data_IF_079974184573
#
_entry.id   IF_079974184573
#
_cell.length_a   1.000
_cell.length_b   1.000
_cell.length_c   1.000
_cell.angle_alpha   90.00
_cell.angle_beta   90.00
_cell.angle_gamma   90.00
#
_symmetry.space_group_name_H-M   'P 1'
#
loop_
_entity.id
_entity.type
_entity.pdbx_description
1 polymer ?
#
# COMPACT_ATOMS: atom_id res chain seq x y z
N UNK A 1 -68.69 27.90 -2.58
CA UNK A 1 -67.63 27.01 -1.61
C UNK A 1 -66.78 25.55 -2.42
N UNK A 2 -66.60 26.04 -3.49
CA UNK A 2 -66.29 24.79 -4.43
C UNK A 2 -64.86 24.87 -5.25
N UNK A 3 -64.30 26.31 -5.59
CA UNK A 3 -63.41 26.91 -6.15
C UNK A 3 -61.87 27.36 -5.54
N UNK A 4 -61.42 26.75 -3.88
CA UNK A 4 -60.50 27.15 -3.44
C UNK A 4 -59.49 25.70 -3.30
N UNK A 5 -59.93 24.89 -3.24
CA UNK A 5 -59.02 23.57 -3.45
C UNK A 5 -58.59 22.93 -4.73
N UNK A 6 -58.71 23.62 -5.80
CA UNK A 6 -57.75 23.19 -6.46
C UNK A 6 -56.45 23.60 -6.57
N UNK A 7 -56.34 24.99 -6.02
CA UNK A 7 -55.44 25.59 -6.68
C UNK A 7 -54.30 25.60 -5.92
N UNK A 8 -54.36 25.07 -4.35
CA UNK A 8 -53.29 24.74 -3.17
C UNK A 8 -52.55 22.94 -4.08
N UNK A 9 -53.51 22.02 -5.16
CA UNK A 9 -52.64 21.06 -5.06
C UNK A 9 -51.79 21.21 -6.66
N UNK A 10 -52.00 22.24 -7.24
CA UNK A 10 -50.90 22.41 -8.29
C UNK A 10 -49.21 23.41 -7.98
N UNK A 11 -49.50 23.66 -7.13
CA UNK A 11 -47.95 24.58 -5.92
C UNK A 11 -47.31 23.33 -5.88
N UNK A 12 -47.34 22.18 -5.30
CA UNK A 12 -46.50 21.39 -4.72
C UNK A 12 -45.71 20.40 -5.87
N UNK A 13 -46.17 21.24 -7.10
CA UNK A 13 -45.19 20.32 -8.39
C UNK A 13 -43.88 20.73 -9.15
N UNK A 14 -43.67 21.50 -8.39
CA UNK A 14 -42.37 22.71 -9.01
C UNK A 14 -41.21 22.75 -8.30
N UNK A 15 -41.00 22.38 -7.42
CA UNK A 15 -39.73 22.21 -6.66
C UNK A 15 -39.16 20.71 -6.42
N UNK A 16 -39.27 19.76 -7.40
CA UNK A 16 -38.45 19.33 -7.43
C UNK A 16 -37.08 19.78 -8.10
N UNK A 17 -36.24 19.61 -7.07
CA UNK A 17 -34.78 20.51 -7.18
C UNK A 17 -34.25 19.10 -7.41
N UNK A 18 -34.27 18.53 -9.00
CA UNK A 18 -33.21 17.33 -9.17
C UNK A 18 -31.80 18.32 -8.93
N UNK A 19 -31.90 16.89 -7.92
CA UNK A 19 -30.43 17.02 -7.42
C UNK A 19 -29.28 16.20 -8.08
N UNK A 20 -28.67 16.39 -9.80
CA UNK A 20 -28.09 16.44 -10.29
C UNK A 20 -26.91 15.73 -9.30
N UNK A 21 -26.29 14.67 -9.16
CA UNK A 21 -25.19 14.59 -8.09
C UNK A 21 -24.42 14.33 -9.19
N UNK A 22 -23.53 15.52 -8.99
CA UNK A 22 -22.63 15.80 -10.01
C UNK A 22 -21.46 14.45 -9.52
N UNK A 23 -21.39 13.70 -10.51
CA UNK A 23 -19.90 12.56 -10.76
C UNK A 23 -18.88 13.11 -10.69
N UNK A 24 -18.29 12.91 -9.32
CA UNK A 24 -16.61 13.73 -9.18
C UNK A 24 -16.07 12.41 -10.44
N UNK A 25 -15.38 13.42 -11.67
CA UNK A 25 -14.81 12.55 -12.48
C UNK A 25 -13.26 13.06 -12.75
N UNK A 26 -12.86 11.89 -11.91
CA UNK A 26 -11.09 12.08 -11.80
C UNK A 26 -10.79 11.96 -13.36
N UNK A 27 -9.93 13.16 -13.86
CA UNK A 27 -9.35 12.94 -15.41
C UNK A 27 -7.95 12.33 -15.37
N UNK A 28 -7.58 11.10 -15.97
CA UNK A 28 -6.38 10.39 -15.95
C UNK A 28 -5.91 9.86 -17.24
N UNK A 29 -4.57 10.10 -17.51
CA UNK A 29 -4.15 9.22 -18.42
C UNK A 29 -2.98 8.36 -18.11
N UNK A 30 -3.56 7.10 -18.90
CA UNK A 30 -2.42 5.62 -18.32
C UNK A 30 -1.78 5.45 -19.88
N UNK A 31 -0.45 4.69 -19.38
CA UNK A 31 0.26 4.31 -20.45
C UNK A 31 0.96 2.92 -19.64
N UNK A 32 1.83 2.80 -20.64
CA UNK A 32 3.06 1.50 -20.13
C UNK A 32 4.31 2.00 -20.87
N UNK A 33 5.29 1.54 -19.92
CA UNK A 33 6.88 1.79 -20.49
C UNK A 33 7.45 0.35 -21.33
N UNK A 34 7.93 0.54 -22.49
CA UNK A 34 8.71 -0.85 -23.17
C UNK A 34 9.17 -2.00 -21.65
N UNK A 35 9.36 -1.41 -20.55
CA UNK A 35 10.16 -2.40 -19.71
C UNK A 35 8.73 -2.89 -18.80
N UNK A 36 7.64 -2.50 -18.94
CA UNK A 36 6.15 -3.11 -18.08
C UNK A 36 5.75 -1.75 -17.40
N UNK A 37 6.55 -1.01 -17.22
CA UNK A 37 5.72 -0.09 -15.79
C UNK A 37 4.54 0.61 -16.40
N UNK A 38 3.51 0.22 -15.58
CA UNK A 38 2.33 1.34 -15.81
C UNK A 38 2.53 2.37 -15.23
N UNK A 39 1.92 3.52 -15.84
CA UNK A 39 2.26 4.91 -15.27
C UNK A 39 0.77 5.21 -15.39
N UNK A 40 0.48 6.14 -14.46
CA UNK A 40 -0.97 7.08 -14.47
C UNK A 40 -0.56 8.21 -14.02
N UNK A 41 -1.13 9.26 -14.88
CA UNK A 41 -0.98 10.98 -14.58
C UNK A 41 -2.30 11.39 -14.58
N UNK A 42 -2.55 12.36 -13.29
CA UNK A 42 -3.22 13.34 -13.09
C UNK A 42 -2.64 14.56 -12.66
N UNK A 43 -3.18 15.23 -13.76
CA UNK A 43 -2.65 16.91 -14.04
C UNK A 43 -3.84 17.59 -13.52
N UNK A 44 -3.49 18.74 -12.60
CA UNK A 44 -4.09 19.25 -11.59
C UNK A 44 -3.81 20.37 -11.24
N UNK A 45 -3.55 21.76 -11.54
CA UNK A 45 -3.12 23.16 -11.08
C UNK A 45 -3.75 23.64 -10.10
N UNK A 46 -4.68 23.10 -9.38
CA UNK A 46 -5.51 23.88 -7.92
C UNK A 46 -4.57 24.11 -7.06
N UNK A 47 -3.34 23.64 -7.44
CA UNK A 47 -2.40 23.74 -5.59
C UNK A 47 -0.96 23.20 -6.51
N UNK A 48 0.44 24.40 -5.65
CA UNK A 48 1.24 23.97 -6.36
C UNK A 48 2.44 22.92 -5.46
N UNK A 49 1.91 21.50 -6.14
CA UNK A 49 1.93 20.41 -5.39
C UNK A 49 1.96 19.33 -6.28
N UNK A 50 2.97 18.34 -6.27
CA UNK A 50 2.60 16.97 -7.04
C UNK A 50 2.74 15.76 -6.25
N UNK A 51 2.35 14.38 -6.29
CA UNK A 51 2.31 13.68 -5.62
C UNK A 51 2.72 12.37 -6.65
N UNK A 52 3.62 11.96 -6.00
CA UNK A 52 4.16 10.79 -6.42
C UNK A 52 4.28 9.54 -5.99
N UNK A 53 3.52 8.30 -6.57
CA UNK A 53 3.19 6.81 -5.68
C UNK A 53 3.68 6.02 -6.99
N UNK A 54 4.57 5.45 -6.24
CA UNK A 54 5.12 3.85 -6.67
C UNK A 54 4.38 2.58 -6.05
N UNK A 55 3.85 2.11 -6.35
CA UNK A 55 3.01 0.70 -6.00
C UNK A 55 3.58 -0.30 -6.81
N UNK A 56 4.42 -1.16 -5.95
CA UNK A 56 4.70 -2.98 -6.25
C UNK A 56 3.34 -3.64 -5.39
N UNK A 57 3.43 -4.39 -6.52
CA UNK A 57 2.24 -5.48 -6.41
C UNK A 57 2.84 -6.89 -5.87
N UNK A 58 3.19 -6.78 -4.23
CA UNK A 58 3.83 -7.40 -3.72
C UNK A 58 3.72 -7.04 -2.58
N UNK A 59 3.20 -7.74 -1.51
CA UNK A 59 3.03 -7.75 0.23
C UNK A 59 3.45 -8.75 1.10
N UNK A 60 3.03 -9.00 2.22
CA UNK A 60 3.00 -10.55 3.04
C UNK A 60 2.38 -11.22 2.49
N UNK A 61 1.73 -11.72 1.76
CA UNK A 61 1.12 -12.72 1.11
C UNK A 61 2.09 -13.44 -0.32
N UNK A 62 3.30 -12.82 -0.50
CA UNK A 62 4.01 -13.33 -1.41
C UNK A 62 5.33 -14.09 -0.51
N UNK A 63 5.71 -13.91 0.70
CA UNK A 63 6.17 -14.29 1.57
C UNK A 63 6.56 -15.88 1.91
N UNK A 64 7.40 -16.54 1.94
CA UNK A 64 6.88 -18.31 2.22
C UNK A 64 6.94 -18.35 3.88
N UNK A 65 6.49 -19.59 4.04
CA UNK A 65 6.36 -19.86 5.81
C UNK A 65 8.15 -19.71 6.16
N UNK A 66 8.27 -19.55 7.49
CA UNK A 66 9.42 -19.37 7.92
C UNK A 66 10.44 -17.80 7.38
N UNK A 67 9.83 -17.34 6.63
CA UNK A 67 10.00 -16.17 6.24
C UNK A 67 9.34 -14.99 5.83
N UNK A 68 8.52 -14.79 6.74
CA UNK A 68 7.93 -13.61 7.25
C UNK A 68 7.98 -12.23 8.10
N UNK A 69 7.50 -11.24 7.85
CA UNK A 69 7.98 -10.11 7.53
C UNK A 69 8.83 -9.05 6.72
N UNK A 70 8.99 -10.17 5.63
CA UNK A 70 9.76 -9.70 4.42
C UNK A 70 9.33 -8.51 3.90
N UNK A 71 8.40 -8.43 3.41
CA UNK A 71 7.67 -7.25 2.36
C UNK A 71 7.83 -6.15 3.33
N UNK A 72 7.75 -6.02 4.57
CA UNK A 72 7.53 -4.66 5.26
C UNK A 72 9.10 -4.77 6.04
N UNK A 73 10.03 -5.60 5.80
CA UNK A 73 11.48 -5.24 6.00
C UNK A 73 12.16 -4.91 4.97
N UNK A 74 11.67 -4.91 3.42
CA UNK A 74 11.87 -4.02 2.48
C UNK A 74 11.65 -2.74 2.50
N UNK A 75 9.92 -2.82 3.06
CA UNK A 75 9.56 -1.15 2.92
C UNK A 75 10.63 -0.50 3.37
N UNK A 76 11.05 -0.93 4.88
CA UNK A 76 12.41 0.05 5.59
C UNK A 76 13.62 0.13 4.63
N UNK A 77 14.16 -0.75 4.29
CA UNK A 77 15.43 -1.15 3.17
C UNK A 77 15.17 -0.73 2.36
N UNK A 78 14.35 0.05 1.41
CA UNK A 78 13.97 0.83 -0.26
C UNK A 78 14.57 2.40 0.44
N UNK A 79 14.47 2.80 1.97
CA UNK A 79 14.43 3.94 2.54
C UNK A 79 16.22 4.25 3.14
N UNK A 80 17.06 2.94 2.58
CA UNK A 80 18.40 3.11 3.40
C UNK A 80 19.41 3.56 2.19
N UNK A 81 18.95 4.39 1.23
CA UNK A 81 19.96 4.64 0.13
C UNK A 81 19.87 3.91 -1.50
N UNK A 82 20.55 3.87 -2.11
CA UNK A 82 20.49 3.90 -3.48
C UNK A 82 21.81 3.52 -4.33
N UNK A 83 21.74 3.38 -5.27
CA UNK A 83 23.36 3.50 -6.19
C UNK A 83 23.65 4.86 -6.52
N UNK A 84 23.03 5.66 -6.74
CA UNK A 84 23.74 7.39 -7.29
C UNK A 84 23.54 8.44 -5.54
N UNK A 85 22.20 7.86 -5.23
CA UNK A 85 22.25 8.56 -3.51
C UNK A 85 22.13 7.38 -2.43
N UNK A 86 23.47 7.06 -1.87
CA UNK A 86 24.05 6.19 -0.78
C UNK A 86 23.48 7.04 0.40
N UNK A 87 22.50 7.55 0.91
CA UNK A 87 22.38 8.34 2.31
C UNK A 87 21.24 8.43 2.50
N UNK A 88 21.02 8.77 3.73
CA UNK A 88 19.14 8.53 3.78
C UNK A 88 18.73 9.60 2.72
N UNK A 89 17.43 8.76 2.19
CA UNK A 89 16.83 8.88 1.22
C UNK A 89 15.50 9.81 1.67
N UNK A 90 15.30 10.26 3.02
CA UNK A 90 13.90 11.16 3.46
C UNK A 90 14.62 12.23 3.13
N UNK A 91 16.37 13.03 3.47
CA UNK A 91 17.39 14.00 3.86
C UNK A 91 16.54 14.81 2.36
N UNK A 92 17.24 14.74 1.17
CA UNK A 92 16.66 15.59 0.07
C UNK A 92 15.88 15.79 -0.51
N UNK A 93 14.26 14.88 0.15
CA UNK A 93 12.79 15.40 -0.17
C UNK A 93 12.50 16.46 0.94
N UNK A 94 12.73 16.18 1.95
CA UNK A 94 12.50 16.83 2.86
C UNK A 94 13.08 17.93 3.42
N UNK A 95 14.65 18.32 3.03
CA UNK A 95 14.95 19.55 2.29
C UNK A 95 13.96 20.69 1.36
N UNK A 96 13.41 19.48 0.17
CA UNK A 96 12.73 20.26 -0.60
C UNK A 96 11.79 20.67 -0.03
N UNK A 97 10.84 20.37 1.03
CA UNK A 97 9.69 20.50 1.69
C UNK A 97 8.50 19.42 1.67
N UNK A 98 8.76 18.16 0.55
CA UNK A 98 8.22 16.79 0.72
C UNK A 98 7.14 16.48 2.24
N UNK A 99 6.55 15.77 2.14
CA UNK A 99 5.86 14.56 3.02
C UNK A 99 6.26 13.00 2.50
N UNK A 100 6.96 12.30 3.18
CA UNK A 100 7.43 10.85 2.09
C UNK A 100 6.72 10.04 3.38
N UNK A 101 6.46 9.24 2.79
CA UNK A 101 6.06 7.82 3.93
C UNK A 101 5.79 6.46 2.99
N UNK A 102 5.68 4.94 3.55
CA UNK A 102 5.61 3.75 2.83
C UNK A 102 4.76 2.94 3.51
N UNK A 103 3.93 2.22 3.06
CA UNK A 103 2.82 1.31 3.91
C UNK A 103 3.36 -0.31 3.42
N UNK A 104 3.16 -1.15 3.82
CA UNK A 104 3.21 -2.58 3.12
C UNK A 104 1.69 -3.18 4.34
N UNK A 105 0.86 -3.96 2.64
CA UNK A 105 -0.27 -4.54 3.38
C UNK A 105 0.09 -6.23 2.91
N UNK A 106 -0.69 -7.21 3.22
CA UNK A 106 -0.97 -8.68 2.68
C UNK A 106 -0.68 -8.37 0.95
N UNK A 107 -1.04 -7.12 0.42
CA UNK A 107 -1.33 -7.25 -0.89
C UNK A 107 -0.25 -6.63 -1.97
N UNK A 108 0.11 -5.43 -0.91
CA UNK A 108 0.83 -4.41 -2.06
C UNK A 108 1.53 -3.52 -0.65
N UNK A 109 2.92 -3.26 -1.31
CA UNK A 109 3.62 -2.39 -1.04
C UNK A 109 3.63 -0.88 -1.52
N UNK A 110 3.60 0.43 -0.95
CA UNK A 110 3.94 1.45 -1.75
C UNK A 110 4.45 2.45 -0.75
N UNK A 111 5.52 3.33 -2.15
CA UNK A 111 6.04 4.63 -1.33
C UNK A 111 5.52 5.51 -2.00
N UNK A 112 5.27 6.69 -1.50
CA UNK A 112 4.98 7.94 -2.04
C UNK A 112 5.72 9.15 -1.21
N UNK A 113 5.62 10.22 -1.68
CA UNK A 113 5.99 11.36 -1.04
C UNK A 113 5.04 12.82 -2.05
N UNK A 114 4.62 13.47 -1.55
CA UNK A 114 4.24 14.98 -1.82
C UNK A 114 5.03 16.45 -2.03
N UNK A 115 5.45 16.83 -2.71
CA UNK A 115 6.46 17.51 -3.05
C UNK A 115 5.95 19.05 -4.00
N UNK A 116 6.39 20.07 -3.14
CA UNK A 116 6.32 21.20 -4.26
C UNK A 116 6.59 21.04 -5.58
N UNK A 117 6.09 21.85 -6.71
CA UNK A 117 5.64 20.86 -8.14
C UNK A 117 7.22 21.25 -8.36
N UNK A 118 7.71 22.24 -8.28
CA UNK A 118 8.66 22.50 -8.92
C UNK A 118 10.36 21.33 -8.39
N UNK A 119 9.84 20.18 -7.65
CA UNK A 119 10.79 19.31 -6.85
C UNK A 119 9.89 17.84 -7.67
N UNK A 120 9.16 18.29 -8.61
CA UNK A 120 8.92 16.76 -9.03
C UNK A 120 10.10 16.02 -10.11
N UNK A 121 10.89 16.66 -10.48
CA UNK A 121 11.39 15.67 -11.23
C UNK A 121 13.00 15.21 -9.86
N UNK A 122 12.95 15.45 -8.93
CA UNK A 122 13.72 15.32 -7.89
C UNK A 122 13.19 13.61 -7.65
N UNK A 123 11.59 13.95 -7.24
CA UNK A 123 11.39 12.89 -6.64
C UNK A 123 11.16 11.66 -7.48
N UNK A 124 11.03 12.13 -8.94
CA UNK A 124 11.06 11.27 -9.73
C UNK A 124 12.55 9.80 -10.01
N UNK A 125 13.71 11.15 -10.15
CA UNK A 125 14.84 10.12 -9.83
C UNK A 125 15.16 9.17 -8.91
N UNK A 126 14.63 9.76 -7.54
CA UNK A 126 14.33 9.27 -6.18
C UNK A 126 13.86 7.90 -5.94
N UNK A 127 12.77 8.01 -6.77
CA UNK A 127 12.15 6.89 -6.96
C UNK A 127 12.54 5.61 -7.80
N UNK A 128 13.42 6.18 -9.28
CA UNK A 128 13.80 5.23 -9.86
C UNK A 128 15.05 4.71 -9.47
N UNK A 129 16.06 5.60 -9.00
CA UNK A 129 17.41 4.78 -8.25
C UNK A 129 16.77 3.77 -6.98
N UNK A 130 15.93 4.20 -6.50
CA UNK A 130 15.95 3.16 -5.32
C UNK A 130 15.26 1.84 -6.11
N UNK A 131 14.62 2.00 -7.13
CA UNK A 131 13.74 0.75 -8.05
C UNK A 131 14.83 -0.19 -8.61
N UNK A 132 16.13 0.84 -9.41
CA UNK A 132 16.87 0.19 -10.01
C UNK A 132 18.07 -0.08 -9.15
N UNK A 133 18.78 0.32 -8.17
CA UNK A 133 19.59 0.79 -7.78
C UNK A 133 19.76 0.56 -6.26
N UNK A 134 19.22 -0.32 -5.78
CA UNK A 134 19.01 -0.17 -3.82
C UNK A 134 20.22 -1.58 -3.55
N UNK A 135 20.02 -2.61 -4.64
CA UNK A 135 20.83 -3.61 -4.51
C UNK A 135 22.26 -3.13 -4.60
N UNK A 136 22.62 -2.06 -4.75
CA UNK A 136 24.07 -1.69 -5.33
C UNK A 136 24.62 -0.71 -3.91
N UNK A 137 23.21 -0.34 -3.08
CA UNK A 137 23.91 0.38 -1.89
C UNK A 137 23.70 -0.58 -0.85
N UNK A 138 23.58 -1.92 -0.85
CA UNK A 138 23.50 -2.41 0.46
C UNK A 138 24.11 -3.37 1.02
N UNK A 139 24.11 -3.34 2.26
CA UNK A 139 25.31 -3.64 2.98
C UNK A 139 24.69 -4.43 4.47
N UNK A 140 25.18 -5.44 4.68
CA UNK A 140 25.24 -6.29 6.15
C UNK A 140 24.75 -5.42 7.27
N UNK A 141 25.72 -4.55 7.33
CA UNK A 141 25.09 -3.18 8.46
C UNK A 141 23.83 -2.84 8.52
N UNK A 142 23.67 -2.19 7.10
CA UNK A 142 21.79 -1.63 6.98
C UNK A 142 20.70 -2.93 6.97
N UNK A 143 20.66 -3.71 6.83
CA UNK A 143 20.11 -4.98 6.77
C UNK A 143 20.04 -5.46 8.49
N UNK A 144 21.12 -5.60 9.33
CA UNK A 144 20.88 -5.38 10.77
C UNK A 144 20.31 -4.25 11.18
N UNK A 145 20.22 -3.65 10.97
CA UNK A 145 20.35 -2.23 11.47
C UNK A 145 18.65 -2.42 11.30
N UNK A 146 17.98 -2.76 9.87
CA UNK A 146 16.64 -2.15 9.63
C UNK A 146 15.67 -4.00 10.58
N UNK A 147 16.37 -4.77 10.63
CA UNK A 147 15.56 -6.00 10.93
C UNK A 147 15.59 -5.70 12.60
N UNK A 148 16.83 -5.23 13.41
CA UNK A 148 16.42 -4.27 14.86
C UNK A 148 15.15 -3.57 15.20
N UNK A 149 15.17 -2.62 13.88
CA UNK A 149 13.95 -1.59 13.69
C UNK A 149 13.07 -2.32 13.85
N UNK A 150 12.65 -3.43 12.99
CA UNK A 150 11.24 -4.02 12.23
C UNK A 150 11.39 -5.02 13.88
N UNK A 151 12.22 -5.36 14.40
CA UNK A 151 11.54 -6.31 15.36
C UNK A 151 11.30 -5.40 16.71
N UNK A 152 12.02 -3.96 16.84
CA UNK A 152 11.33 -3.68 18.28
C UNK A 152 10.28 -2.66 17.70
N UNK A 153 10.20 -2.52 16.43
CA UNK A 153 8.42 -1.62 16.04
C UNK A 153 7.24 -3.35 16.51
N UNK A 154 7.55 -4.15 15.92
CA UNK A 154 6.90 -5.38 16.69
C UNK A 154 6.49 -5.57 17.93
N UNK A 155 7.94 -5.42 18.69
CA UNK A 155 7.27 -5.43 20.06
C UNK A 155 6.71 -4.07 20.86
N UNK A 156 6.86 -2.93 20.20
CA UNK A 156 6.45 -1.80 20.15
C UNK A 156 4.68 -1.88 20.08
N UNK A 157 4.44 -2.25 19.27
CA UNK A 157 2.97 -2.25 18.28
C UNK A 157 2.56 -3.39 18.56
N UNK A 158 3.06 -4.30 18.88
CA UNK A 158 2.07 -5.68 19.04
C UNK A 158 2.36 -6.64 19.99
N UNK A 159 3.43 -6.75 20.75
CA UNK A 159 4.05 -7.78 21.89
C UNK A 159 3.77 -6.92 23.24
N UNK A 160 4.28 -5.81 23.35
CA UNK A 160 3.73 -4.80 24.79
C UNK A 160 2.65 -3.94 24.08
N UNK A 161 2.14 -4.12 23.33
CA UNK A 161 0.37 -3.19 23.44
C UNK A 161 -0.62 -4.04 23.74
N UNK A 162 -1.70 -3.77 24.40
CA UNK A 162 -2.97 -4.38 24.69
C UNK A 162 -3.47 -4.69 23.58
N UNK A 163 -3.87 -5.70 23.72
CA UNK A 163 -4.82 -6.59 22.85
C UNK A 163 -3.89 -6.48 21.43
N UNK A 164 -2.65 -6.44 21.12
CA UNK A 164 -2.00 -5.99 20.24
C UNK A 164 -1.46 -7.43 19.56
N UNK A 165 -1.89 -8.74 19.99
CA UNK A 165 -1.46 -9.60 19.02
C UNK A 165 -2.96 -10.59 18.37
N UNK A 166 -4.11 -9.47 18.85
CA UNK A 166 -5.47 -10.00 18.63
C UNK A 166 -5.70 -10.28 17.18
N UNK A 167 -5.06 -9.51 16.15
CA UNK A 167 -5.49 -9.69 14.54
C UNK A 167 -4.69 -10.92 14.06
N UNK A 168 -3.07 -10.73 14.72
CA UNK A 168 -2.44 -12.03 14.64
C UNK A 168 -3.18 -13.48 14.97
N UNK A 169 -3.92 -13.26 16.39
CA UNK A 169 -4.34 -15.31 16.45
C UNK A 169 -5.79 -15.00 15.70
N UNK A 170 -6.52 -14.02 15.41
CA UNK A 170 -7.51 -13.98 14.57
C UNK A 170 -7.67 -14.60 12.81
N UNK A 171 -6.35 -14.29 12.30
CA UNK A 171 -5.68 -14.35 11.11
C UNK A 171 -4.88 -15.94 11.30
N UNK A 172 -4.30 -16.52 12.36
CA UNK A 172 -4.13 -17.82 12.40
C UNK A 172 -5.68 -18.77 12.66
N UNK A 173 -6.69 -18.04 13.22
CA UNK A 173 -7.92 -19.29 13.38
C UNK A 173 -8.59 -18.78 12.05
N UNK A 174 -8.93 -17.58 10.80
CA UNK A 174 -9.32 -17.62 9.67
C UNK A 174 -8.77 -18.40 8.92
N UNK A 175 -7.60 -18.08 8.61
CA UNK A 175 -6.96 -19.26 7.85
C UNK A 175 -6.27 -20.13 7.41
N UNK A 176 -6.13 -21.22 6.97
CA UNK A 176 -5.34 -22.21 7.19
C UNK A 176 -3.29 -21.67 7.15
N UNK A 177 -2.80 -22.65 7.91
CA UNK A 177 -1.36 -21.99 7.97
C UNK A 177 -0.34 -22.34 6.64
N UNK A 178 -1.13 -23.15 5.58
CA UNK A 178 -0.32 -22.69 4.27
C UNK A 178 -1.26 -21.57 3.52
N UNK A 179 -1.92 -20.73 3.69
CA UNK A 179 -2.15 -19.41 3.28
C UNK A 179 -1.75 -18.33 3.56
N UNK A 180 -1.47 -17.63 2.59
CA UNK A 180 -0.36 -16.93 2.72
C UNK A 180 -1.00 -15.58 3.80
N UNK A 181 -2.53 -15.09 4.30
CA UNK A 181 -3.35 -14.53 4.74
C UNK A 181 -3.12 -15.02 6.40
N UNK A 182 -2.55 -16.32 6.75
CA UNK A 182 -2.57 -16.83 8.31
C UNK A 182 -1.63 -15.85 9.22
N UNK A 183 -0.63 -15.02 8.45
CA UNK A 183 0.75 -14.57 9.25
C UNK A 183 0.54 -12.99 9.21
N UNK A 184 0.81 -11.99 9.94
CA UNK A 184 0.63 -10.67 9.65
C UNK A 184 2.09 -9.88 8.68
N UNK A 185 1.68 -8.68 8.33
CA UNK A 185 2.66 -8.07 7.50
C UNK A 185 4.00 -8.01 8.57
N UNK A 186 3.90 -7.62 9.98
CA UNK A 186 4.99 -7.33 10.47
C UNK A 186 5.78 -8.71 10.89
N UNK A 187 5.61 -9.57 10.50
CA UNK A 187 5.92 -11.11 10.53
C UNK A 187 6.53 -11.37 11.97
N UNK A 188 7.43 -12.59 12.31
CA UNK A 188 7.65 -13.21 13.39
C UNK A 188 8.88 -12.50 14.20
N UNK A 189 9.56 -12.36 15.45
CA UNK A 189 10.91 -12.39 15.71
C UNK A 189 12.25 -13.19 15.05
N UNK A 190 11.81 -14.10 14.88
CA UNK A 190 12.64 -15.62 14.88
C UNK A 190 12.52 -15.39 13.10
N UNK A 191 11.97 -15.33 12.57
CA UNK A 191 11.67 -15.29 11.02
C UNK A 191 12.63 -14.24 10.03
N UNK A 192 12.19 -12.52 11.05
CA UNK A 192 13.12 -11.62 11.06
C UNK A 192 14.70 -11.81 11.37
N UNK A 193 14.88 -12.70 12.11
CA UNK A 193 16.01 -12.83 12.65
C UNK A 193 16.87 -13.35 12.03
N UNK A 194 16.29 -14.51 11.32
CA UNK A 194 16.38 -15.74 10.39
C UNK A 194 16.92 -15.39 8.82
N UNK A 195 16.50 -13.75 8.68
CA UNK A 195 16.82 -13.11 7.19
C UNK A 195 17.83 -12.98 6.92
N UNK A 196 18.19 -13.65 5.19
CA UNK A 196 19.66 -13.56 5.18
C UNK A 196 19.99 -12.62 3.68
N UNK A 197 21.01 -11.71 3.67
CA UNK A 197 21.37 -11.03 2.95
C UNK A 197 20.74 -11.43 1.30
N UNK A 198 21.12 -12.59 1.08
CA UNK A 198 20.54 -13.57 0.22
C UNK A 198 18.80 -13.50 -0.35
N UNK A 199 18.61 -13.94 0.84
CA UNK A 199 16.72 -13.87 0.79
C UNK A 199 16.03 -12.39 0.30
N UNK A 200 17.33 -11.66 1.20
CA UNK A 200 16.40 -10.25 0.60
C UNK A 200 16.98 -10.02 -0.57
N UNK A 201 18.15 -9.86 -1.50
CA UNK A 201 18.30 -9.86 -2.82
C UNK A 201 17.78 -10.73 -3.93
N UNK A 202 16.93 -12.04 -2.97
CA UNK A 202 16.10 -12.84 -4.29
C UNK A 202 14.89 -12.41 -4.30
N UNK A 203 14.43 -11.48 -2.52
CA UNK A 203 13.11 -11.25 -2.57
C UNK A 203 13.21 -9.75 -3.66
N UNK A 204 14.00 -9.21 -3.80
CA UNK A 204 14.13 -7.23 -4.44
C UNK A 204 14.14 -7.75 -5.99
N UNK A 205 14.62 -9.23 -6.23
CA UNK A 205 14.72 -9.16 -7.70
C UNK A 205 13.70 -9.91 -8.66
N UNK A 206 13.05 -10.67 -7.46
CA UNK A 206 11.41 -11.32 -7.79
C UNK A 206 10.47 -10.26 -8.12
N UNK A 207 10.50 -9.34 -7.06
CA UNK A 207 8.92 -7.68 -7.08
C UNK A 207 9.40 -7.01 -7.20
N UNK A 208 10.86 -6.15 -6.90
CA UNK A 208 10.58 -5.02 -6.59
C UNK A 208 11.04 -4.42 -8.34
N UNK A 209 10.37 -4.76 -9.31
CA UNK A 209 10.46 -4.20 -10.51
C UNK A 209 9.56 -3.22 -11.82
N UNK A 210 10.00 -2.61 -12.50
CA UNK A 210 9.48 -1.87 -13.22
C UNK A 210 7.93 -2.58 -14.10
N UNK A 211 8.07 -3.88 -14.31
CA UNK A 211 6.50 -4.92 -14.82
C UNK A 211 6.12 -5.19 -13.54
N UNK A 212 6.56 -5.31 -12.73
CA UNK A 212 5.53 -5.62 -10.88
C UNK A 212 4.83 -4.09 -10.38
N UNK A 213 5.27 -3.15 -11.18
CA UNK A 213 4.93 -1.40 -10.12
C UNK A 213 4.16 -0.81 -10.87
N UNK A 214 3.42 0.07 -10.22
CA UNK A 214 2.50 1.20 -11.32
C UNK A 214 3.15 2.61 -10.48
N UNK A 215 3.28 3.33 -11.37
CA UNK A 215 3.99 4.83 -11.32
C UNK A 215 2.37 5.61 -11.12
N UNK A 216 2.34 6.39 -10.32
CA UNK A 216 1.14 7.66 -10.08
C UNK A 216 1.59 8.87 -9.87
N UNK A 217 1.15 9.79 -10.59
CA UNK A 217 1.88 11.27 -10.43
C UNK A 217 0.45 12.02 -11.08
N UNK A 218 -0.28 13.03 -9.80
CA UNK A 218 -0.83 13.75 -9.64
C UNK A 218 -0.49 14.66 -8.65
N UNK A 219 -1.23 16.03 -9.33
CA UNK A 219 -1.09 17.47 -8.89
C UNK A 219 -0.75 18.29 -10.07
N UNK A 220 0.15 19.64 -9.67
CA UNK A 220 0.84 20.13 -10.64
C UNK A 220 1.99 20.16 -11.55
N UNK A 221 1.48 19.82 -13.08
CA UNK A 221 2.83 19.39 -13.41
C UNK A 221 2.05 19.32 -15.22
N UNK A 222 3.20 19.45 -15.99
CA UNK A 222 2.50 19.39 -17.39
C UNK A 222 3.09 17.80 -17.56
N UNK A 223 1.83 16.94 -18.09
CA UNK A 223 1.89 16.07 -18.61
C UNK A 223 3.22 15.25 -19.56
N UNK A 224 3.30 16.62 -20.21
CA UNK A 224 4.57 15.70 -21.51
C UNK A 224 5.46 15.84 -20.98
N UNK A 225 6.73 16.88 -19.98
CA UNK A 225 7.62 17.08 -19.59
C UNK A 225 7.56 15.81 -18.19
N UNK A 226 6.58 16.06 -17.40
CA UNK A 226 6.38 14.43 -16.78
C UNK A 226 6.77 12.95 -17.09
N UNK A 227 6.02 12.88 -18.64
CA UNK A 227 6.46 11.41 -19.50
C UNK A 227 7.83 11.72 -19.98
N UNK A 228 8.47 12.73 -20.24
CA UNK A 228 10.07 12.86 -20.52
C UNK A 228 11.04 12.41 -19.70
N UNK A 229 10.87 12.80 -18.25
CA UNK A 229 11.63 12.52 -16.88
C UNK A 229 10.91 10.92 -16.52
N UNK A 230 9.75 10.96 -16.80
CA UNK A 230 9.46 9.27 -16.70
C UNK A 230 10.26 8.07 -17.61
N UNK A 231 10.10 8.41 -18.96
CA UNK A 231 10.96 8.04 -19.95
C UNK A 231 12.48 8.06 -19.20
N UNK A 232 13.59 9.28 -19.25
CA UNK A 232 14.50 9.36 -18.49
C UNK A 232 15.20 8.37 -17.85
N UNK A 233 14.49 8.44 -16.79
CA UNK A 233 14.75 7.62 -15.14
C UNK A 233 13.83 6.26 -14.96
N UNK A 234 13.15 6.02 -15.84
CA UNK A 234 12.59 4.15 -15.69
C UNK A 234 12.69 3.73 -16.45
N UNK A 235 13.14 4.43 -17.78
CA UNK A 235 12.67 3.78 -19.49
C UNK A 235 13.56 2.70 -19.48
N UNK A 236 15.21 3.43 -18.78
CA UNK A 236 16.17 1.67 -18.63
C UNK A 236 16.15 0.78 -17.27
N UNK A 237 15.40 0.92 -17.03
CA UNK A 237 15.20 -0.02 -15.36
C UNK A 237 15.19 -1.62 -16.22
N UNK A 238 15.92 -1.93 -15.76
CA UNK A 238 15.65 -3.85 -15.99
C UNK A 238 14.32 -4.57 -15.32
N UNK A 239 13.59 -5.24 -16.29
CA UNK A 239 12.63 -5.92 -15.49
C UNK A 239 13.10 -7.54 -14.53
N UNK A 240 12.60 -8.03 -13.56
CA UNK A 240 12.56 -8.78 -12.99
C UNK A 240 12.19 -10.60 -13.40
N UNK A 241 11.90 -11.25 -12.97
CA UNK A 241 11.83 -12.44 -13.47
C UNK A 241 10.12 -12.69 -13.71
N UNK A 242 9.21 -13.38 -14.40
CA UNK A 242 7.98 -13.56 -14.23
C UNK A 242 7.17 -13.99 -13.29
N UNK A 243 5.98 -13.06 -12.37
CA UNK A 243 6.02 -13.43 -11.07
C UNK A 243 4.90 -14.52 -11.54
N UNK A 244 4.52 -15.60 -11.17
CA UNK A 244 3.32 -16.61 -10.75
C UNK A 244 2.67 -15.86 -9.75
N UNK A 245 1.25 -15.97 -10.05
CA UNK A 245 0.32 -15.54 -8.67
C UNK A 245 -0.34 -16.30 -8.75
N UNK A 246 -0.51 -16.95 -7.47
CA UNK A 246 -1.42 -18.47 -7.49
C UNK A 246 -2.71 -18.34 -6.99
N UNK A 247 -3.54 -18.56 -7.41
CA UNK A 247 -4.80 -18.24 -6.96
C UNK A 247 -5.23 -19.05 -5.29
N UNK A 248 -5.51 -18.40 -4.60
CA UNK A 248 -5.42 -18.94 -3.06
C UNK A 248 -7.10 -18.99 -2.84
N UNK A 249 -7.73 -20.68 -3.09
CA UNK A 249 -9.32 -20.66 -2.81
C UNK A 249 -9.29 -19.77 -1.37
N UNK A 250 -10.35 -18.70 -1.46
CA UNK A 250 -11.20 -18.07 0.61
C UNK A 250 -11.50 -19.62 0.85
N UNK A 251 -10.91 -19.74 1.86
CA UNK A 251 -11.25 -20.68 3.08
C UNK A 251 -12.52 -20.99 3.95
N UNK A 252 -13.28 -21.77 3.82
CA UNK A 252 -14.67 -21.81 4.38
C UNK A 252 -14.82 -22.39 5.71
N UNK A 253 -15.40 -21.38 6.71
CA UNK A 253 -15.09 -21.54 8.06
C UNK A 253 -16.98 -22.83 7.70
N UNK A 254 -17.26 -23.75 8.56
CA UNK A 254 -18.10 -24.77 8.09
C UNK A 254 -18.93 -24.53 9.90
N UNK A 255 -18.05 -24.03 10.81
CA UNK A 255 -18.37 -24.15 11.63
C UNK A 255 -17.79 -22.29 12.69
N UNK A 256 -18.55 -21.99 13.61
CA UNK A 256 -18.24 -21.00 14.85
C UNK A 256 -16.78 -21.69 15.43
N UNK A 257 -15.58 -20.86 15.71
CA UNK A 257 -14.44 -20.97 16.61
C UNK A 257 -14.47 -20.21 17.16
N UNK A 258 -14.49 -20.29 18.42
CA UNK A 258 -14.49 -19.61 20.12
C UNK A 258 -12.54 -20.34 20.69
N UNK A 259 -12.29 -18.41 20.87
CA UNK A 259 -10.74 -18.43 20.98
C UNK A 259 -10.83 -17.59 22.57
N UNK A 260 -10.59 -18.17 23.40
CA UNK A 260 -10.27 -17.57 24.73
C UNK A 260 -8.30 -17.29 24.86
N UNK A 261 -8.32 -15.72 25.05
CA UNK A 261 -6.90 -15.63 24.83
C UNK A 261 -6.89 -14.43 26.19
N UNK A 262 -5.53 -14.77 27.08
CA UNK A 262 -5.15 -13.89 28.00
C UNK A 262 -4.32 -12.99 27.27
N UNK A 263 -4.34 -11.52 28.12
CA UNK A 263 -3.69 -10.82 28.20
C UNK A 263 -3.47 -9.86 28.84
N UNK A 264 -2.10 -9.35 29.17
CA UNK A 264 -2.09 -7.82 30.34
C UNK A 264 -3.09 -6.77 30.04
N UNK A 265 -4.07 -7.27 30.13
CA UNK A 265 -4.85 -5.24 29.90
C UNK A 265 -6.33 -5.40 31.24
N UNK A 266 -6.66 -4.15 31.05
CA UNK A 266 -7.44 -4.17 32.61
C UNK A 266 -9.14 -4.90 32.29
N UNK A 267 -9.54 -4.63 30.81
CA UNK A 267 -10.95 -4.55 30.50
C UNK A 267 -10.60 -6.11 29.70
N UNK A 268 -12.31 -6.80 29.70
CA UNK A 268 -12.18 -8.05 28.58
C UNK A 268 -12.72 -6.94 27.63
N UNK A 269 -12.21 -7.92 26.16
CA UNK A 269 -12.55 -7.46 24.75
C UNK A 269 -12.85 -8.92 24.39
N UNK A 270 -14.08 -8.27 23.21
CA UNK A 270 -14.77 -9.35 22.53
C UNK A 270 -14.52 -8.80 20.72
N UNK A 271 -13.87 -9.91 20.17
CA UNK A 271 -13.99 -9.73 18.65
C UNK A 271 -15.20 -11.02 18.34
N UNK A 272 -15.98 -10.46 17.14
CA UNK A 272 -16.77 -11.13 16.50
C UNK A 272 -16.01 -10.98 14.96
N UNK A 273 -15.54 -11.56 13.77
CA UNK A 273 -14.75 -11.86 13.19
C UNK A 273 -15.71 -13.17 11.82
N UNK A 274 -16.07 -12.41 10.92
CA UNK A 274 -16.88 -12.95 9.30
C UNK A 274 -15.75 -12.84 8.37
N UNK A 275 -15.84 -13.87 7.82
CA UNK A 275 -15.14 -13.46 6.14
C UNK A 275 -16.23 -12.55 5.24
N UNK A 276 -15.40 -11.66 4.16
CA UNK A 276 -15.98 -10.54 3.68
C UNK A 276 -15.94 -10.83 2.39
N UNK A 277 -16.53 -10.32 1.50
CA UNK A 277 -16.23 -10.32 0.14
C UNK A 277 -14.53 -9.61 -0.08
N UNK A 278 -14.19 -9.98 -1.10
CA UNK A 278 -12.63 -9.87 -2.17
C UNK A 278 -12.42 -7.96 -1.82
N UNK A 279 -11.90 -7.50 -1.99
CA UNK A 279 -11.46 -5.95 -2.23
C UNK A 279 -11.94 -5.39 -3.77
N UNK A 280 -12.65 -4.59 -4.23
CA UNK A 280 -13.47 -3.88 -5.17
C UNK A 280 -14.41 -5.11 -5.50
N UNK A 281 -15.08 -5.84 -4.63
CA UNK A 281 -16.24 -6.94 -4.65
C UNK A 281 -17.67 -5.60 -4.80
N UNK A 282 -18.59 -5.46 -5.67
CA UNK A 282 -20.20 -4.51 -5.85
C UNK A 282 -20.43 -4.64 -4.50
N UNK A 283 -20.17 -5.85 -3.66
CA UNK A 283 -20.94 -5.41 -2.45
C UNK A 283 -20.14 -4.74 -1.29
N UNK A 284 -18.61 -4.33 -1.16
CA UNK A 284 -17.66 -3.91 -0.15
C UNK A 284 -18.14 -2.90 0.39
N UNK A 285 -18.60 -1.99 -0.83
CA UNK A 285 -19.26 -0.37 -0.23
C UNK A 285 -20.69 -0.91 0.45
N UNK A 286 -21.05 -1.66 0.62
CA UNK A 286 -22.87 -2.27 1.46
C UNK A 286 -22.52 -2.71 2.69
N UNK A 287 -21.32 -3.27 2.70
CA UNK A 287 -20.51 -4.20 3.82
C UNK A 287 -19.74 -3.22 4.28
N UNK A 288 -19.07 -2.24 3.81
CA UNK A 288 -18.51 -1.32 4.91
C UNK A 288 -19.62 -0.29 5.48
N UNK A 289 -20.62 -0.15 4.81
CA UNK A 289 -21.75 0.65 6.02
C UNK A 289 -22.53 -0.28 7.19
N UNK A 290 -22.55 -1.91 6.57
CA UNK A 290 -23.49 -2.19 7.87
C UNK A 290 -21.93 -2.36 9.15
N UNK A 291 -20.77 -2.34 8.59
CA UNK A 291 -19.92 -2.91 9.29
C UNK A 291 -19.53 -1.49 10.92
N UNK A 292 -20.71 -0.28 10.49
CA UNK A 292 -20.62 0.77 11.20
C UNK A 292 -21.69 0.86 12.25
N UNK A 293 -22.74 -0.13 11.85
CA UNK A 293 -23.90 -0.33 13.10
C UNK A 293 -23.87 -1.37 13.77
#
# INVERSE_FOLDING_TARGET
MKSILGFFMLLCLVFGTVYTKEQVRITMKQYQLVNGLTVILHEDHSAPIASVMVMYHVGSKNEKPKRTGFAHLFEHMMFQGSKNYNDDYFKPLQEAGANINGSTTPDRTNYYEVVPSNFLELALFMEADRMGGLLDAMTQEKLDNQRDVVKNERRQRYDNQPYGTAFEKISELMYPKTHPYNWTTIGSLEDLSAASMDDVKAFFRQYYSPSNASLVIAGDFDSKQAKEWVTKYFGGLTNGAPITRPSQPQPVLSQEIRMNYEDSVQLPRVYMVWQSVPQGNKDEAALDVVDQF
#
